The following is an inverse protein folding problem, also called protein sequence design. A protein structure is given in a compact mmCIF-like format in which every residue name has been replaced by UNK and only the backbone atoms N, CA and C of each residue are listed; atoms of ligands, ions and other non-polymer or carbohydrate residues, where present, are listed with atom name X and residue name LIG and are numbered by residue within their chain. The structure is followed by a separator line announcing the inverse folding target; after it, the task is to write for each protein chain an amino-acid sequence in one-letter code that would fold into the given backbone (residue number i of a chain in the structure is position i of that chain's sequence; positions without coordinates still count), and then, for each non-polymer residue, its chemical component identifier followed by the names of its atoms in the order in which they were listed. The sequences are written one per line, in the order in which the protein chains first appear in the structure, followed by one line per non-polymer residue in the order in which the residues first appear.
data_IF_141473683873
#
_entry.id   IF_141473683873
#
_cell.length_a   1.000
_cell.length_b   1.000
_cell.length_c   1.000
_cell.angle_alpha   90.00
_cell.angle_beta   90.00
_cell.angle_gamma   90.00
#
_symmetry.space_group_name_H-M   'P 1'
#
loop_
_entity.id
_entity.type
_entity.pdbx_description
1 polymer ?
#
# COMPACT_ATOMS: atom_id res chain seq x y z
N UNK A 1 15.71 -70.09 -6.84
CA UNK A 1 16.03 -69.54 -8.58
C UNK A 1 15.07 -68.36 -9.11
N UNK A 2 13.85 -69.02 -8.97
CA UNK A 2 12.84 -67.61 -9.52
C UNK A 2 12.80 -66.84 -8.28
N UNK A 3 12.40 -67.02 -6.76
CA UNK A 3 12.31 -66.45 -5.78
C UNK A 3 13.19 -65.05 -5.93
N UNK A 4 14.94 -65.44 -5.81
CA UNK A 4 16.00 -64.50 -5.72
C UNK A 4 15.73 -63.35 -6.43
N UNK A 5 15.09 -63.77 -7.76
CA UNK A 5 14.87 -63.26 -8.87
C UNK A 5 14.00 -61.65 -8.18
N UNK A 6 12.56 -62.18 -7.97
CA UNK A 6 12.04 -61.51 -7.49
C UNK A 6 11.77 -60.75 -6.29
N UNK A 7 12.95 -61.20 -5.44
CA UNK A 7 13.38 -60.39 -4.49
C UNK A 7 14.19 -58.93 -4.69
N UNK A 8 14.87 -59.68 -5.90
CA UNK A 8 16.39 -58.22 -6.38
C UNK A 8 15.06 -57.26 -7.09
N UNK A 9 14.00 -57.92 -7.92
CA UNK A 9 13.25 -57.15 -8.93
C UNK A 9 12.38 -55.77 -7.90
N UNK A 10 12.24 -56.59 -6.71
CA UNK A 10 11.30 -55.61 -5.46
C UNK A 10 11.87 -54.47 -4.75
N UNK A 11 13.76 -54.98 -4.21
CA UNK A 11 14.17 -54.37 -3.87
C UNK A 11 14.70 -53.17 -4.87
N UNK A 12 14.86 -53.28 -6.13
CA UNK A 12 15.18 -52.73 -6.86
C UNK A 12 13.76 -51.38 -7.25
N UNK A 13 12.76 -52.00 -7.29
CA UNK A 13 11.67 -51.40 -6.95
C UNK A 13 11.48 -50.66 -5.78
N UNK A 14 11.73 -50.59 -4.70
CA UNK A 14 11.46 -50.10 -3.59
C UNK A 14 12.55 -48.75 -3.65
N UNK A 15 13.99 -49.11 -3.83
CA UNK A 15 14.42 -48.18 -4.46
C UNK A 15 14.57 -47.10 -5.17
N UNK A 16 13.91 -47.68 -5.89
CA UNK A 16 13.73 -46.44 -7.53
C UNK A 16 12.16 -45.92 -7.16
N UNK A 17 11.19 -46.24 -6.26
CA UNK A 17 9.90 -45.54 -5.61
C UNK A 17 10.88 -44.79 -4.47
N UNK A 18 11.74 -44.98 -3.76
CA UNK A 18 12.37 -43.99 -2.77
C UNK A 18 13.15 -42.91 -3.31
N UNK A 19 13.69 -43.06 -4.16
CA UNK A 19 15.18 -42.18 -5.21
C UNK A 19 13.64 -40.87 -5.19
N UNK A 20 12.72 -41.71 -6.48
CA UNK A 20 11.39 -40.64 -6.58
C UNK A 20 11.00 -39.71 -5.59
N UNK A 21 10.99 -40.41 -4.56
CA UNK A 21 10.28 -39.78 -3.68
C UNK A 21 11.23 -38.74 -2.66
N UNK A 22 12.62 -38.91 -2.79
CA UNK A 22 13.61 -37.59 -2.38
C UNK A 22 13.18 -36.98 -3.72
N UNK A 23 13.67 -37.09 -4.74
CA UNK A 23 13.51 -36.34 -5.86
C UNK A 23 12.37 -35.41 -5.43
N UNK A 24 10.90 -35.59 -5.14
CA UNK A 24 10.31 -34.68 -5.34
C UNK A 24 10.49 -34.02 -4.01
N UNK A 25 10.93 -34.26 -2.89
CA UNK A 25 10.84 -33.20 -1.76
C UNK A 25 11.96 -32.42 -1.92
N UNK A 26 13.26 -33.03 -2.89
CA UNK A 26 14.27 -31.87 -3.15
C UNK A 26 13.51 -30.71 -4.13
N UNK A 27 12.46 -31.04 -5.06
CA UNK A 27 12.39 -30.27 -5.75
C UNK A 27 11.28 -28.95 -4.86
N UNK A 28 10.40 -29.72 -4.39
CA UNK A 28 9.55 -28.32 -3.45
C UNK A 28 10.73 -27.82 -2.28
N UNK A 29 11.22 -28.20 -1.88
CA UNK A 29 12.80 -27.61 -1.14
C UNK A 29 13.59 -26.75 -2.09
N UNK A 30 13.41 -26.94 -3.40
CA UNK A 30 14.26 -25.47 -4.30
C UNK A 30 12.95 -24.75 -4.57
N UNK A 31 11.91 -24.98 -4.59
CA UNK A 31 10.46 -23.91 -5.08
C UNK A 31 10.62 -23.14 -4.14
N UNK A 32 10.72 -24.08 -2.64
CA UNK A 32 10.86 -22.56 -1.01
C UNK A 32 12.04 -21.91 -1.27
N UNK A 33 13.39 -22.39 -1.76
CA UNK A 33 14.25 -21.92 -1.45
C UNK A 33 14.08 -20.86 -2.55
N UNK A 34 13.54 -21.11 -3.62
CA UNK A 34 13.78 -20.14 -4.15
C UNK A 34 12.67 -18.77 -3.85
N UNK A 35 11.42 -19.10 -2.98
CA UNK A 35 10.58 -18.19 -2.77
C UNK A 35 11.49 -17.27 -1.37
N UNK A 36 12.30 -18.27 -0.65
CA UNK A 36 13.17 -17.67 0.10
C UNK A 36 14.29 -16.33 0.02
N UNK A 37 14.55 -16.76 -1.07
CA UNK A 37 15.46 -15.50 -2.27
C UNK A 37 15.05 -14.66 -3.07
N UNK A 38 13.51 -14.48 -2.70
CA UNK A 38 13.25 -13.19 -2.96
C UNK A 38 12.59 -12.07 -2.02
N UNK A 39 13.86 -10.74 -2.32
CA UNK A 39 13.57 -9.88 -1.05
C UNK A 39 12.65 -9.47 -0.53
N UNK A 40 11.79 -9.12 -1.63
CA UNK A 40 10.29 -9.31 -1.17
C UNK A 40 9.16 -10.15 -0.59
N UNK A 41 9.66 -10.73 -0.42
CA UNK A 41 9.30 -12.24 1.18
C UNK A 41 9.50 -11.56 2.09
N UNK A 42 11.06 -11.50 2.14
CA UNK A 42 12.33 -11.32 3.72
C UNK A 42 11.83 -10.08 3.82
N UNK A 43 11.65 -8.98 3.37
CA UNK A 43 11.62 -7.19 3.42
C UNK A 43 10.34 -6.85 4.28
N UNK A 44 9.09 -7.82 3.93
CA UNK A 44 8.00 -7.12 4.01
C UNK A 44 7.23 -8.22 5.67
N UNK A 45 7.92 -9.56 5.45
CA UNK A 45 7.05 -9.75 6.73
C UNK A 45 7.84 -9.88 7.89
N UNK A 46 8.57 -9.62 8.62
CA UNK A 46 9.07 -9.57 9.89
C UNK A 46 9.91 -7.84 9.86
N UNK A 47 9.03 -7.03 9.92
CA UNK A 47 9.53 -5.91 10.78
C UNK A 47 9.66 -5.91 12.43
N UNK A 48 10.69 -6.34 12.75
CA UNK A 48 11.25 -7.02 14.09
C UNK A 48 10.26 -5.69 15.27
N UNK A 49 9.82 -6.51 15.99
CA UNK A 49 8.88 -5.43 17.33
C UNK A 49 9.77 -4.59 17.88
N UNK A 50 10.89 -4.89 18.12
CA UNK A 50 11.94 -3.62 18.64
C UNK A 50 12.47 -2.70 17.73
N UNK A 51 12.03 -2.58 15.96
CA UNK A 51 11.74 -1.37 14.93
C UNK A 51 10.62 -0.59 14.76
N UNK A 52 9.71 -1.71 14.87
CA UNK A 52 8.31 -1.10 15.46
C UNK A 52 8.19 -0.19 16.46
N UNK A 53 8.45 -0.42 17.86
CA UNK A 53 8.48 0.87 18.99
C UNK A 53 9.37 2.00 18.65
N UNK A 54 11.06 1.90 17.68
CA UNK A 54 11.72 2.78 17.70
C UNK A 54 11.33 3.56 16.71
N UNK A 55 10.33 3.22 15.47
CA UNK A 55 9.51 3.84 14.41
C UNK A 55 8.46 4.44 15.33
N UNK A 56 7.57 4.35 15.90
CA UNK A 56 6.21 4.58 17.10
C UNK A 56 7.09 6.16 17.44
N UNK A 57 8.31 5.50 18.60
CA UNK A 57 8.80 6.90 19.25
C UNK A 57 9.85 7.68 18.33
N UNK A 58 10.19 7.38 17.45
CA UNK A 58 10.03 8.31 16.53
C UNK A 58 9.79 9.56 15.93
N UNK A 59 8.29 9.00 15.90
CA UNK A 59 7.15 9.68 15.06
C UNK A 59 6.58 10.30 16.34
N UNK A 60 6.43 9.87 17.45
CA UNK A 60 5.76 10.32 18.24
C UNK A 60 5.44 11.60 18.48
N UNK A 61 6.14 12.87 18.21
CA UNK A 61 5.97 14.25 17.51
C UNK A 61 5.43 14.16 16.45
N UNK A 62 5.54 13.69 14.95
CA UNK A 62 5.01 13.87 13.72
C UNK A 62 3.93 13.37 13.74
N UNK A 63 3.46 11.88 14.59
CA UNK A 63 2.40 12.24 14.13
C UNK A 63 0.73 12.93 14.92
N UNK A 64 1.38 13.49 16.21
CA UNK A 64 0.17 14.81 17.05
C UNK A 64 0.35 16.14 15.77
N UNK A 65 1.28 16.26 15.27
CA UNK A 65 1.68 17.18 14.44
C UNK A 65 0.61 16.96 13.50
N UNK A 66 0.83 15.99 12.55
CA UNK A 66 -0.06 15.57 11.60
C UNK A 66 -1.59 15.52 11.55
N UNK A 67 -1.86 15.00 12.98
CA UNK A 67 -3.12 15.07 13.52
C UNK A 67 -3.82 16.95 13.52
N UNK A 68 -3.00 17.46 13.84
CA UNK A 68 -3.46 18.70 14.27
C UNK A 68 -3.66 19.28 13.15
N UNK A 69 -2.65 19.30 11.91
CA UNK A 69 -2.75 19.96 10.56
C UNK A 69 -3.97 19.25 9.52
N UNK A 70 -4.21 17.91 10.09
CA UNK A 70 -5.37 17.26 9.53
C UNK A 70 -6.67 18.11 10.28
N UNK A 71 -6.85 18.32 11.12
CA UNK A 71 -8.08 18.43 11.99
C UNK A 71 -7.81 20.20 11.41
N UNK A 72 -7.31 20.91 11.09
CA UNK A 72 -7.31 21.81 10.80
C UNK A 72 -7.81 21.92 9.09
N UNK A 73 -7.28 21.39 8.36
CA UNK A 73 -7.89 21.02 6.79
C UNK A 73 -9.18 20.66 7.42
N UNK A 74 -9.54 20.04 7.92
CA UNK A 74 -11.18 18.98 8.01
C UNK A 74 -12.21 20.64 8.51
N UNK A 75 -11.66 21.53 9.37
CA UNK A 75 -11.85 22.72 9.99
C UNK A 75 -12.13 24.05 8.66
N UNK A 76 -11.62 24.30 7.84
CA UNK A 76 -11.15 24.72 6.28
C UNK A 76 -12.22 24.06 5.62
N UNK A 77 -12.58 22.96 4.95
CA UNK A 77 -13.35 21.91 4.54
C UNK A 77 -14.39 22.81 4.04
N UNK A 78 -15.84 23.34 4.98
CA UNK A 78 -16.88 23.91 4.41
C UNK A 78 -16.61 25.11 4.06
N UNK A 79 -14.91 25.90 4.40
CA UNK A 79 -15.71 27.38 4.01
C UNK A 79 -15.32 27.41 2.47
N UNK A 80 -15.05 26.28 1.75
CA UNK A 80 -14.63 26.38 0.20
C UNK A 80 -16.32 26.13 -0.16
N UNK A 81 -17.21 25.27 0.24
CA UNK A 81 -18.50 25.39 0.01
C UNK A 81 -19.37 26.25 0.07
N UNK A 82 -18.73 27.64 1.07
CA UNK A 82 -19.34 28.78 1.31
C UNK A 82 -20.14 29.19 0.17
N UNK A 83 -21.46 29.65 0.51
CA UNK A 83 -21.89 30.66 -0.28
C UNK A 83 -21.75 31.88 -0.53
N UNK A 84 -20.80 32.14 -0.11
CA UNK A 84 -19.94 33.34 -0.53
C UNK A 84 -18.77 33.14 -1.47
N UNK A 85 -18.48 32.22 -1.41
CA UNK A 85 -17.39 31.77 -2.82
C UNK A 85 -18.69 31.88 -4.03
N UNK A 86 -19.58 31.20 -4.08
CA UNK A 86 -20.49 30.60 -5.04
C UNK A 86 -21.05 31.97 -5.70
N UNK A 87 -21.52 33.34 -4.58
CA UNK A 87 -22.13 34.58 -5.37
C UNK A 87 -21.41 35.38 -5.89
N UNK A 88 -20.20 34.86 -6.07
CA UNK A 88 -18.77 36.03 -6.47
C UNK A 88 -19.16 36.01 -8.28
N UNK A 89 -19.25 35.20 -8.71
CA UNK A 89 -20.34 36.05 -10.28
C UNK A 89 -21.34 36.53 -10.49
N UNK A 90 -22.48 36.73 -9.60
CA UNK A 90 -23.56 37.78 -9.38
C UNK A 90 -23.34 38.90 -8.82
N UNK A 91 -22.40 38.62 -7.60
CA UNK A 91 -21.67 40.28 -7.42
C UNK A 91 -21.14 40.80 -8.13
N UNK A 92 -20.02 39.92 -8.88
CA UNK A 92 -19.31 40.54 -10.09
C UNK A 92 -20.04 41.27 -11.47
N UNK A 93 -21.03 40.79 -11.85
CA UNK A 93 -22.49 41.13 -12.39
C UNK A 93 -22.92 42.57 -11.53
N UNK A 94 -23.75 42.34 -10.84
CA UNK A 94 -24.16 43.85 -10.11
C UNK A 94 -22.61 44.67 -10.18
N UNK A 95 -21.85 44.52 -9.66
CA UNK A 95 -20.53 45.11 -9.42
C UNK A 95 -19.96 45.85 -11.06
N UNK A 96 -20.06 45.17 -11.60
CA UNK A 96 -19.98 45.87 -13.17
C UNK A 96 -20.80 46.62 -14.10
N UNK A 97 -22.55 46.36 -13.38
CA UNK A 97 -23.65 46.96 -14.01
C UNK A 97 -23.26 48.54 -13.63
N UNK A 98 -23.16 48.20 -11.89
CA UNK A 98 -23.20 49.81 -11.29
C UNK A 98 -21.47 50.45 -11.81
N UNK A 99 -21.08 49.72 -11.69
CA UNK A 99 -19.29 50.62 -13.04
C UNK A 99 -19.86 51.40 -13.62
N UNK A 100 -20.36 50.56 -14.80
CA UNK A 100 -20.85 51.18 -16.15
C UNK A 100 -21.94 52.24 -15.93
N UNK A 101 -22.73 51.92 -15.26
CA UNK A 101 -23.62 53.46 -14.77
C UNK A 101 -22.77 54.57 -14.28
N UNK A 102 -21.96 53.86 -12.74
CA UNK A 102 -20.68 55.23 -12.22
C UNK A 102 -20.39 56.00 -13.10
N UNK A 103 -20.05 55.03 -14.44
CA UNK A 103 -18.54 55.76 -15.21
C UNK A 103 -19.42 56.59 -16.18
N UNK A 104 -20.79 55.89 -16.47
CA UNK A 104 -21.16 57.19 -17.41
C UNK A 104 -21.93 58.54 -16.45
N UNK A 105 -21.93 58.37 -15.12
CA UNK A 105 -22.41 59.71 -14.68
C UNK A 105 -21.24 60.33 -14.62
N UNK A 106 -19.90 60.11 -13.76
CA UNK A 106 -18.86 60.72 -13.58
C UNK A 106 -18.36 61.30 -15.03
N UNK A 107 -18.36 60.35 -16.31
CA UNK A 107 -17.74 60.92 -17.53
C UNK A 107 -18.35 61.73 -18.16
N UNK A 108 -19.06 62.55 -18.01
CA UNK A 108 -19.79 63.93 -18.65
C UNK A 108 -19.63 65.25 -17.78
#
# INVERSE_FOLDING_TARGET
KVSDKLVKVQVALSNITGKRERIKILFKKIDDVIKYLNPQYTDRTAVPDAVKLQFILAEEQAIPASVALLQQVKTLQPILDHTSIQAVPEHAAKLQQHSQIHIQHHGK
#
